data_IF_110875429148
#
_entry.id   IF_110875429148
#
_cell.length_a   1.000
_cell.length_b   1.000
_cell.length_c   1.000
_cell.angle_alpha   90.00
_cell.angle_beta   90.00
_cell.angle_gamma   90.00
#
_symmetry.space_group_name_H-M   'P 1'
#
loop_
_entity.id
_entity.type
_entity.pdbx_description
1 polymer ?
#
# COMPACT_ATOMS: atom_id res chain seq x y z
N UNK A 1 -37.36 -21.59 17.90
CA UNK A 1 -38.67 -21.35 17.64
C UNK A 1 -38.69 -20.26 17.25
N UNK A 2 -38.63 -19.96 16.05
CA UNK A 2 -39.68 -19.91 14.73
C UNK A 2 -38.59 -19.75 13.44
N UNK A 3 -38.82 -20.82 12.55
CA UNK A 3 -38.22 -20.41 10.92
C UNK A 3 -39.00 -19.39 10.45
N UNK A 4 -38.84 -18.89 9.51
CA UNK A 4 -39.39 -17.72 8.58
C UNK A 4 -38.68 -17.81 7.17
N UNK A 5 -38.80 -19.07 6.63
CA UNK A 5 -38.54 -18.86 4.72
C UNK A 5 -39.40 -18.27 4.23
N UNK A 6 -38.85 -17.27 3.49
CA UNK A 6 -39.54 -16.69 2.14
C UNK A 6 -38.47 -16.54 0.99
N UNK A 7 -38.46 -17.39 0.05
CA UNK A 7 -38.50 -17.36 -0.78
C UNK A 7 -39.15 -16.54 -1.82
N UNK A 8 -38.28 -15.66 -2.60
CA UNK A 8 -39.18 -15.03 -3.86
C UNK A 8 -38.03 -15.35 -5.31
N UNK A 9 -38.21 -15.81 -6.48
CA UNK A 9 -37.54 -16.47 -7.26
C UNK A 9 -38.05 -15.10 -8.32
N UNK A 10 -37.37 -14.58 -9.41
CA UNK A 10 -37.68 -13.67 -10.32
C UNK A 10 -37.23 -13.65 -11.12
N UNK A 11 -37.06 -14.52 -12.09
CA UNK A 11 -36.89 -15.09 -13.85
C UNK A 11 -37.48 -13.91 -14.09
N UNK A 12 -36.47 -13.17 -14.87
CA UNK A 12 -36.42 -12.15 -15.92
C UNK A 12 -35.35 -12.38 -17.36
N UNK A 13 -36.52 -12.74 -18.24
CA UNK A 13 -35.92 -13.72 -19.40
C UNK A 13 -36.28 -12.41 -20.13
N UNK A 14 -35.32 -11.94 -20.99
CA UNK A 14 -35.15 -10.59 -22.33
C UNK A 14 -34.44 -11.27 -23.63
N UNK A 15 -35.03 -11.58 -24.38
CA UNK A 15 -34.43 -12.11 -25.55
C UNK A 15 -33.39 -10.76 -26.37
N UNK A 16 -33.00 -11.15 -26.75
CA UNK A 16 -32.33 -10.95 -28.66
C UNK A 16 -32.45 -9.88 -29.03
N UNK A 17 -31.29 -9.20 -29.68
CA UNK A 17 -31.36 -8.40 -31.06
C UNK A 17 -29.98 -8.41 -31.49
N UNK A 18 -29.80 -9.59 -32.78
CA UNK A 18 -28.73 -9.78 -33.87
C UNK A 18 -28.53 -8.13 -34.68
N UNK A 19 -27.83 -7.27 -34.75
CA UNK A 19 -27.57 -6.72 -35.60
C UNK A 19 -26.05 -7.22 -36.61
N UNK A 20 -26.55 -8.09 -37.90
CA UNK A 20 -25.93 -8.08 -38.70
C UNK A 20 -25.46 -6.78 -39.48
N UNK A 21 -24.35 -6.11 -40.10
CA UNK A 21 -24.98 -5.53 -41.36
C UNK A 21 -23.16 -5.62 -41.82
N UNK A 22 -22.86 -5.82 -42.82
CA UNK A 22 -21.80 -6.05 -43.69
C UNK A 22 -21.57 -5.01 -44.75
N UNK A 23 -20.58 -4.50 -45.28
CA UNK A 23 -20.17 -3.42 -46.02
C UNK A 23 -18.96 -3.76 -46.26
N UNK A 24 -18.40 -3.84 -47.45
CA UNK A 24 -16.78 -3.91 -47.74
C UNK A 24 -16.40 -2.34 -48.26
N UNK A 25 -14.93 -2.68 -48.18
CA UNK A 25 -14.12 -1.46 -49.20
C UNK A 25 -12.85 -1.46 -49.14
N UNK A 26 -12.14 -1.55 -50.10
CA UNK A 26 -10.92 -1.80 -50.58
C UNK A 26 -10.13 -0.77 -50.29
N UNK A 27 -8.84 -0.93 -50.14
CA UNK A 27 -7.30 0.10 -50.28
C UNK A 27 -7.50 1.60 -50.11
N UNK A 28 -6.45 1.64 -49.24
CA UNK A 28 -5.40 2.17 -49.86
C UNK A 28 -3.87 2.20 -48.86
N UNK A 29 -2.36 1.52 -49.44
CA UNK A 29 -1.45 1.83 -48.90
C UNK A 29 -1.06 3.20 -48.40
N UNK A 30 -0.69 3.12 -46.80
CA UNK A 30 -0.19 4.65 -46.13
C UNK A 30 0.66 4.14 -45.16
N UNK A 31 1.84 3.75 -45.43
CA UNK A 31 2.73 3.53 -44.91
C UNK A 31 3.31 5.00 -44.12
N UNK A 32 3.32 5.03 -42.89
CA UNK A 32 3.55 5.91 -41.82
C UNK A 32 4.39 5.01 -40.55
N UNK A 33 5.44 5.66 -40.99
CA UNK A 33 6.48 4.36 -39.38
C UNK A 33 6.29 5.84 -38.52
N UNK A 34 5.46 5.10 -37.88
CA UNK A 34 5.35 5.51 -36.30
C UNK A 34 6.65 5.59 -35.74
N UNK A 35 7.97 6.41 -36.10
CA UNK A 35 8.81 6.01 -34.75
C UNK A 35 7.97 6.08 -33.21
N UNK A 36 8.05 4.87 -32.52
CA UNK A 36 7.81 4.76 -31.32
C UNK A 36 8.99 5.31 -30.56
N UNK A 37 9.00 6.36 -30.11
CA UNK A 37 10.20 7.08 -28.86
C UNK A 37 9.19 6.39 -27.75
N UNK A 38 10.40 5.07 -27.60
CA UNK A 38 10.50 4.28 -26.04
C UNK A 38 10.71 5.32 -24.87
N UNK A 39 10.46 6.70 -24.73
CA UNK A 39 10.14 7.57 -23.47
C UNK A 39 10.26 6.03 -22.12
N UNK A 40 11.97 5.70 -22.34
CA UNK A 40 12.05 4.70 -20.98
C UNK A 40 11.46 5.75 -19.62
N UNK A 41 10.74 5.26 -19.49
CA UNK A 41 10.04 6.00 -18.13
C UNK A 41 11.57 5.19 -16.85
N UNK A 42 11.87 5.91 -16.01
CA UNK A 42 13.03 5.38 -14.77
C UNK A 42 12.26 4.14 -14.35
N UNK A 43 13.26 2.98 -14.44
CA UNK A 43 12.32 1.83 -13.74
C UNK A 43 12.68 2.34 -12.15
N UNK A 44 11.53 2.48 -11.68
CA UNK A 44 11.48 2.84 -10.77
C UNK A 44 11.91 1.29 -9.93
N UNK A 45 13.46 1.24 -9.11
CA UNK A 45 13.50 0.42 -8.82
C UNK A 45 12.80 -0.01 -7.62
N UNK A 46 12.16 -1.00 -6.83
CA UNK A 46 10.83 -1.16 -5.78
C UNK A 46 11.61 -1.00 -4.61
N UNK A 47 10.98 -0.45 -3.42
CA UNK A 47 11.71 -0.85 -1.85
C UNK A 47 12.24 -2.47 -1.53
N UNK A 48 11.34 -3.12 -2.40
CA UNK A 48 11.67 -4.06 -2.19
C UNK A 48 13.01 -5.26 -2.82
N UNK A 49 12.93 -4.61 -4.00
CA UNK A 49 14.57 -4.91 -4.33
C UNK A 49 15.32 -4.18 -3.87
N UNK A 50 14.98 -2.76 -3.84
CA UNK A 50 16.59 -1.88 -3.21
C UNK A 50 17.08 -2.65 -1.55
N UNK A 51 15.96 -3.65 -0.86
CA UNK A 51 16.77 -4.18 0.14
C UNK A 51 16.25 -5.26 0.59
N UNK A 52 15.98 -6.12 0.03
CA UNK A 52 15.90 -7.34 0.02
C UNK A 52 16.38 -8.24 0.65
N UNK A 53 18.05 -8.00 0.22
CA UNK A 53 19.28 -8.38 1.31
C UNK A 53 19.67 -7.61 2.48
N UNK A 54 18.58 -6.29 3.04
CA UNK A 54 19.08 -5.94 4.16
C UNK A 54 18.87 -6.35 5.24
N UNK A 55 19.42 -6.63 6.52
CA UNK A 55 19.01 -7.31 7.49
C UNK A 55 17.95 -6.63 8.39
N UNK A 56 18.15 -5.41 8.39
CA UNK A 56 17.38 -4.41 8.58
C UNK A 56 16.16 -4.41 8.29
N UNK A 57 15.77 -4.11 7.12
CA UNK A 57 14.72 -4.17 6.48
C UNK A 57 13.96 -5.51 6.31
N UNK A 58 14.82 -6.41 6.27
CA UNK A 58 13.99 -8.08 6.66
C UNK A 58 13.53 -7.95 7.79
N UNK A 59 14.14 -7.40 9.06
CA UNK A 59 13.45 -8.07 10.65
C UNK A 59 12.42 -6.73 10.86
N UNK A 60 12.65 -5.91 10.54
CA UNK A 60 11.59 -4.82 10.69
C UNK A 60 10.19 -5.28 9.82
N UNK A 61 10.37 -5.62 8.74
CA UNK A 61 9.24 -5.75 7.81
C UNK A 61 8.24 -7.16 8.31
N UNK A 62 9.54 -8.09 9.06
CA UNK A 62 8.63 -9.08 9.25
C UNK A 62 7.88 -9.31 10.74
N UNK A 63 8.39 -7.96 11.28
CA UNK A 63 7.48 -7.34 12.47
C UNK A 63 6.70 -6.93 12.37
N UNK A 64 6.62 -5.81 11.82
CA UNK A 64 5.45 -4.85 11.22
C UNK A 64 4.36 -5.64 10.62
N UNK A 65 4.50 -6.55 9.56
CA UNK A 65 3.66 -7.93 8.92
C UNK A 65 3.26 -8.83 10.43
N UNK A 66 3.82 -9.24 11.08
CA UNK A 66 3.17 -9.99 11.95
C UNK A 66 2.10 -9.12 13.32
N UNK A 67 2.39 -8.07 12.96
CA UNK A 67 1.40 -6.86 13.84
C UNK A 67 0.35 -6.55 13.15
N UNK A 68 -0.48 -5.77 13.65
CA UNK A 68 -1.74 -5.12 12.75
C UNK A 68 -1.77 -3.58 12.48
N UNK A 69 -0.30 -3.29 12.77
CA UNK A 69 0.28 -1.96 12.19
C UNK A 69 -0.51 -1.60 10.35
N UNK A 70 -0.53 -2.48 9.81
CA UNK A 70 -0.69 -2.47 8.23
C UNK A 70 -2.42 -2.11 8.21
N UNK A 71 -3.25 -2.35 9.15
CA UNK A 71 -4.58 -1.72 9.58
C UNK A 71 -4.92 -0.62 8.86
N UNK A 72 -3.90 0.45 9.79
CA UNK A 72 -4.11 2.03 10.00
C UNK A 72 -2.66 2.68 9.19
N UNK A 73 -1.49 1.96 8.33
CA UNK A 73 -0.66 2.56 8.01
C UNK A 73 -0.27 1.93 6.88
N UNK A 74 0.23 2.13 5.96
CA UNK A 74 0.83 1.86 4.63
C UNK A 74 1.96 2.50 4.03
N UNK A 75 2.71 1.63 3.00
CA UNK A 75 3.93 1.99 3.04
C UNK A 75 4.26 3.66 1.89
N UNK A 76 2.93 3.78 1.30
CA UNK A 76 2.69 4.60 -0.01
C UNK A 76 1.93 6.03 0.36
N UNK A 77 1.10 5.37 1.14
CA UNK A 77 -0.27 6.35 1.11
C UNK A 77 -0.60 6.39 2.72
N UNK A 78 -1.45 7.81 2.88
CA UNK A 78 -1.87 7.73 4.05
C UNK A 78 -3.49 7.10 4.00
N UNK A 79 -3.68 6.47 5.08
CA UNK A 79 -4.66 5.56 5.18
C UNK A 79 -5.65 6.49 6.70
N UNK A 80 -5.42 5.77 7.60
CA UNK A 80 -5.84 5.75 9.34
C UNK A 80 -4.23 6.84 9.72
N UNK A 81 -3.84 6.55 9.63
CA UNK A 81 -2.43 7.04 10.33
C UNK A 81 -1.43 7.43 8.70
N UNK A 82 -0.10 8.30 9.02
CA UNK A 82 0.74 8.39 7.84
C UNK A 82 1.13 7.05 7.39
N UNK A 83 1.26 7.48 5.93
CA UNK A 83 2.55 6.61 5.20
C UNK A 83 3.76 6.53 5.92
N UNK A 84 3.96 5.47 5.71
CA UNK A 84 5.86 5.18 6.15
C UNK A 84 6.56 5.94 5.65
N UNK A 85 6.58 6.07 3.90
CA UNK A 85 7.40 7.02 3.83
C UNK A 85 7.15 8.44 4.05
N UNK A 86 6.14 8.74 4.92
CA UNK A 86 5.69 10.68 4.83
C UNK A 86 7.00 10.06 6.43
N UNK A 87 6.53 9.43 7.30
CA UNK A 87 7.09 9.20 8.16
C UNK A 87 8.54 9.37 7.88
N UNK A 88 8.98 8.74 7.08
CA UNK A 88 10.74 8.43 6.63
C UNK A 88 11.40 9.96 6.27
N UNK A 89 10.64 10.31 5.10
CA UNK A 89 10.61 12.02 5.03
C UNK A 89 10.59 13.02 6.02
N UNK A 90 9.65 13.00 7.09
CA UNK A 90 10.20 13.87 8.77
C UNK A 90 10.79 13.32 9.44
N UNK A 91 11.86 12.20 9.69
CA UNK A 91 12.34 11.85 10.59
C UNK A 91 13.71 11.52 9.71
N UNK A 92 14.75 11.75 10.38
CA UNK A 92 15.50 11.01 9.42
C UNK A 92 16.16 9.71 10.58
N UNK A 93 16.98 8.68 9.99
CA UNK A 93 17.28 7.76 10.50
C UNK A 93 18.10 7.67 11.49
N UNK A 94 18.22 8.32 12.18
CA UNK A 94 18.69 8.56 13.43
C UNK A 94 18.63 7.45 14.85
N UNK A 95 19.68 7.45 15.59
CA UNK A 95 19.43 6.33 16.98
C UNK A 95 18.61 7.27 17.83
N UNK A 96 18.41 8.39 18.16
CA UNK A 96 17.91 9.61 18.75
C UNK A 96 16.38 9.49 18.00
N UNK A 97 16.10 9.35 16.59
CA UNK A 97 14.59 9.49 16.03
C UNK A 97 14.20 8.08 16.31
N UNK A 98 15.09 6.56 16.29
CA UNK A 98 14.69 5.78 16.26
C UNK A 98 13.94 5.54 17.78
N UNK A 99 14.90 6.01 18.77
CA UNK A 99 14.18 5.63 20.28
C UNK A 99 13.22 6.25 20.16
N UNK A 100 12.92 7.62 20.41
CA UNK A 100 11.73 8.45 20.27
C UNK A 100 10.51 7.78 19.15
N UNK A 101 10.92 7.31 18.40
CA UNK A 101 9.41 6.57 17.55
C UNK A 101 8.74 5.36 17.74
N UNK A 102 10.07 4.65 18.55
CA UNK A 102 9.66 3.19 19.05
C UNK A 102 8.93 3.65 20.32
N UNK A 103 9.41 4.56 21.52
CA UNK A 103 8.24 4.87 22.82
C UNK A 103 7.46 4.92 22.20
N UNK A 104 7.20 5.78 20.80
CA UNK A 104 6.01 6.55 20.35
C UNK A 104 4.47 5.27 20.09
N UNK A 105 5.29 4.54 19.47
CA UNK A 105 4.76 3.07 18.74
C UNK A 105 4.19 2.91 19.96
N UNK A 106 5.33 2.47 20.97
CA UNK A 106 4.57 1.49 22.40
C UNK A 106 3.66 2.30 22.76
N UNK A 107 3.46 3.39 23.41
CA UNK A 107 2.72 4.50 23.99
C UNK A 107 1.58 4.74 23.23
N UNK A 108 1.70 4.95 22.01
CA UNK A 108 0.77 5.48 21.14
C UNK A 108 0.60 7.06 21.57
N UNK A 109 -0.79 7.42 20.80
CA UNK A 109 -1.09 8.87 21.22
C UNK A 109 -1.45 9.72 19.89
N UNK A 110 -1.32 11.19 20.17
CA UNK A 110 -1.92 11.68 19.04
C UNK A 110 -0.99 13.19 18.97
N UNK A 111 -1.09 14.05 17.95
CA UNK A 111 0.06 14.87 17.75
C UNK A 111 0.20 15.74 16.31
N UNK A 112 1.41 14.61 16.07
CA UNK A 112 2.24 15.64 14.89
C UNK A 112 1.54 15.11 13.93
N UNK A 113 0.72 14.20 13.70
CA UNK A 113 0.10 13.47 12.17
C UNK A 113 -1.46 13.71 12.20
N UNK A 114 -1.88 14.65 13.29
CA UNK A 114 -3.41 15.13 13.30
C UNK A 114 -3.87 14.83 14.30
N UNK A 115 -5.33 14.77 14.45
CA UNK A 115 -5.84 14.20 15.88
C UNK A 115 -6.55 13.17 16.30
N UNK A 116 -6.44 12.25 15.24
CA UNK A 116 -6.47 10.94 15.44
C UNK A 116 -5.57 10.29 15.95
N UNK A 117 -5.59 9.44 17.07
CA UNK A 117 -4.88 8.92 18.22
C UNK A 117 -4.37 7.65 17.19
N UNK A 118 -3.30 7.52 17.23
CA UNK A 118 -1.79 5.82 17.12
C UNK A 118 -2.44 5.05 18.76
N UNK A 119 -3.14 3.78 18.25
CA UNK A 119 -3.51 3.35 19.61
C UNK A 119 -2.05 2.63 20.28
N UNK A 120 -1.91 2.12 21.31
CA UNK A 120 -1.05 2.10 22.13
C UNK A 120 -0.39 0.68 22.06
N UNK A 121 0.45 0.15 22.01
CA UNK A 121 0.77 -1.46 21.40
C UNK A 121 1.60 -2.16 22.71
N UNK A 122 1.70 -1.93 24.07
CA UNK A 122 2.05 -2.13 24.92
C UNK A 122 2.66 -3.52 25.22
N UNK A 123 2.28 -4.88 24.13
CA UNK A 123 3.10 -5.73 23.94
C UNK A 123 3.98 -6.02 23.26
N UNK A 124 4.42 -5.16 22.85
CA UNK A 124 5.78 -5.08 22.05
C UNK A 124 7.11 -4.56 22.72
N UNK A 125 8.04 -5.24 22.34
CA UNK A 125 9.09 -4.81 23.31
C UNK A 125 10.23 -3.35 22.65
N UNK A 126 10.65 -2.78 23.38
CA UNK A 126 11.59 -2.18 22.91
C UNK A 126 12.48 -2.31 21.94
N UNK A 127 13.03 -3.40 21.76
CA UNK A 127 13.37 -3.81 20.65
C UNK A 127 12.87 -4.00 19.18
N UNK A 128 11.52 -4.75 19.85
CA UNK A 128 11.18 -4.82 18.57
C UNK A 128 9.88 -3.76 18.06
N UNK A 129 9.62 -2.55 18.97
CA UNK A 129 8.89 -1.46 18.21
C UNK A 129 10.78 -0.71 17.64
N UNK A 130 11.70 -0.54 18.11
CA UNK A 130 13.24 -0.26 17.40
C UNK A 130 13.48 -0.68 15.95
N UNK A 131 13.38 -2.01 15.75
CA UNK A 131 13.25 -3.14 14.31
C UNK A 131 13.00 -2.80 13.43
N UNK A 132 10.80 -1.97 14.15
CA UNK A 132 9.92 -1.87 13.22
C UNK A 132 10.32 -0.40 12.51
N UNK A 133 10.65 0.77 13.49
CA UNK A 133 10.83 2.00 13.17
C UNK A 133 12.13 2.14 12.12
N UNK A 134 13.34 0.95 12.43
CA UNK A 134 14.40 1.46 11.35
C UNK A 134 13.88 0.95 10.27
N UNK A 135 13.72 0.02 10.03
CA UNK A 135 12.53 -0.16 8.59
C UNK A 135 11.91 0.71 8.18
N UNK A 136 11.08 1.15 8.92
CA UNK A 136 10.27 2.00 8.22
C UNK A 136 10.92 3.78 7.83
N UNK A 137 12.03 4.17 8.79
CA UNK A 137 12.97 5.14 8.35
C UNK A 137 13.52 4.82 7.21
N UNK A 138 13.88 3.47 6.67
CA UNK A 138 14.42 3.13 5.19
C UNK A 138 13.63 3.63 4.18
N UNK A 139 12.38 3.84 4.44
CA UNK A 139 11.35 3.47 3.11
C UNK A 139 11.41 5.08 2.55
N UNK A 140 11.93 6.07 2.94
CA UNK A 140 12.29 7.20 2.11
C UNK A 140 12.66 7.20 0.49
N UNK A 141 11.34 8.20 0.02
CA UNK A 141 11.38 8.22 -1.25
C UNK A 141 12.61 8.96 -1.67
#
# INVERSE_FOLDING_TARGET
>A
MKLNLLTTSVVVLVAGLAFSCGGGGKSAEGTSEATASADAAPVEVSLEDKYKDDPVYIKGLEKVKGSDCTGCHQVDRKLIGPAYADVAAKYENTEANVAMLAKKVIAGGVGVWGEIPMAAHPNLTEEDATDMVRYILLLKK
#
